data_IF_346784673913
#
_entry.id   IF_346784673913
#
_cell.length_a   1.000
_cell.length_b   1.000
_cell.length_c   1.000
_cell.angle_alpha   90.00
_cell.angle_beta   90.00
_cell.angle_gamma   90.00
#
_symmetry.space_group_name_H-M   'P 1'
#
loop_
_entity.id
_entity.type
_entity.pdbx_description
1 polymer ?
#
# COMPACT_ATOMS: atom_id res chain seq x y z
N UNK A 1 99.05 120.87 -100.29
CA UNK A 1 99.31 121.28 -98.99
C UNK A 1 98.03 121.22 -98.39
N UNK A 2 96.86 121.30 -98.92
CA UNK A 2 95.13 121.52 -98.69
C UNK A 2 95.07 119.70 -98.55
N UNK A 3 94.98 118.73 -99.26
CA UNK A 3 94.43 117.74 -99.28
C UNK A 3 95.36 116.83 -97.74
N UNK A 4 96.69 116.96 -97.86
CA UNK A 4 97.14 116.42 -96.64
C UNK A 4 96.65 116.38 -95.25
N UNK A 5 96.08 117.78 -95.01
CA UNK A 5 94.98 118.61 -93.94
C UNK A 5 93.91 117.59 -94.10
N UNK A 6 93.33 117.49 -94.71
CA UNK A 6 91.94 116.86 -95.16
C UNK A 6 91.79 115.14 -94.65
N UNK A 7 93.28 114.57 -95.26
CA UNK A 7 93.50 112.92 -95.06
C UNK A 7 93.60 112.98 -93.39
N UNK A 8 94.88 114.02 -92.94
CA UNK A 8 95.12 113.79 -91.85
C UNK A 8 93.71 114.38 -90.53
N UNK A 9 92.94 114.59 -91.08
CA UNK A 9 91.62 115.43 -90.04
C UNK A 9 90.67 113.81 -90.55
N UNK A 10 90.49 113.06 -90.66
CA UNK A 10 89.54 111.94 -91.61
C UNK A 10 90.56 110.71 -91.28
N UNK A 11 91.57 110.79 -90.89
CA UNK A 11 92.54 109.70 -90.40
C UNK A 11 92.67 109.86 -89.11
N UNK A 12 92.65 110.92 -88.34
CA UNK A 12 92.22 111.13 -87.20
C UNK A 12 90.75 110.81 -86.42
N UNK A 13 89.85 111.63 -87.05
CA UNK A 13 88.42 110.80 -86.76
C UNK A 13 88.22 109.49 -86.55
N UNK A 14 88.75 108.98 -87.83
CA UNK A 14 88.49 107.34 -87.99
C UNK A 14 88.75 106.09 -86.87
N UNK A 15 90.09 107.01 -86.48
CA UNK A 15 91.32 106.67 -85.74
C UNK A 15 90.27 106.29 -84.02
N UNK A 16 89.79 107.81 -83.93
CA UNK A 16 89.33 108.45 -82.56
C UNK A 16 87.76 107.47 -82.81
N UNK A 17 86.93 107.08 -83.67
CA UNK A 17 86.05 106.19 -84.35
C UNK A 17 85.81 104.80 -84.04
N UNK A 18 87.36 104.51 -84.21
CA UNK A 18 87.38 102.57 -83.75
C UNK A 18 88.01 102.48 -82.91
N UNK A 19 88.58 103.48 -82.03
CA UNK A 19 88.96 103.28 -80.63
C UNK A 19 87.68 103.54 -79.46
N UNK A 20 86.67 104.29 -80.12
CA UNK A 20 85.07 104.43 -79.31
C UNK A 20 84.74 103.34 -79.66
N UNK A 21 84.37 102.90 -80.76
CA UNK A 21 83.93 101.77 -81.05
C UNK A 21 84.25 100.60 -80.95
N UNK A 22 85.83 99.88 -80.27
CA UNK A 22 86.47 99.29 -79.53
C UNK A 22 85.99 99.30 -77.79
N UNK A 23 86.04 100.66 -77.84
CA UNK A 23 85.46 100.74 -76.44
C UNK A 23 84.56 100.36 -75.50
N UNK A 24 83.40 100.85 -76.92
CA UNK A 24 82.06 100.24 -76.74
C UNK A 24 81.78 98.81 -76.85
N UNK A 25 82.23 97.94 -77.77
CA UNK A 25 82.54 96.65 -78.15
C UNK A 25 83.08 95.78 -76.75
N UNK A 26 84.40 96.71 -76.03
CA UNK A 26 84.42 96.09 -74.67
C UNK A 26 83.33 96.23 -73.45
N UNK A 27 83.15 97.13 -73.57
CA UNK A 27 82.11 97.27 -72.47
C UNK A 27 80.35 96.63 -72.55
N UNK A 28 80.44 96.41 -73.89
CA UNK A 28 79.15 95.49 -74.11
C UNK A 28 79.54 93.84 -73.99
N UNK A 29 80.98 93.50 -74.46
CA UNK A 29 81.13 92.06 -73.72
C UNK A 29 81.13 92.00 -72.19
N UNK A 30 82.01 93.17 -71.74
CA UNK A 30 81.51 93.16 -70.01
C UNK A 30 80.34 92.98 -69.73
N UNK A 31 79.19 93.64 -70.32
CA UNK A 31 77.72 93.88 -69.68
C UNK A 31 77.26 92.85 -69.99
N UNK A 32 77.65 91.69 -71.53
CA UNK A 32 77.26 90.59 -71.77
C UNK A 32 77.28 89.45 -70.71
N UNK A 33 78.94 89.21 -70.01
CA UNK A 33 79.40 88.80 -68.72
C UNK A 33 78.77 89.06 -67.68
N UNK A 34 78.50 90.17 -67.72
CA UNK A 34 78.20 90.85 -66.21
C UNK A 34 76.29 90.04 -66.33
N UNK A 35 75.82 90.07 -67.14
CA UNK A 35 74.40 89.36 -67.07
C UNK A 35 74.31 87.85 -66.75
N UNK A 36 75.36 87.14 -67.63
CA UNK A 36 75.26 85.75 -67.45
C UNK A 36 75.77 85.67 -66.38
N UNK A 37 76.80 86.24 -65.53
CA UNK A 37 77.25 85.88 -64.25
C UNK A 37 75.86 86.41 -63.28
N UNK A 38 75.17 87.68 -63.35
CA UNK A 38 73.96 87.80 -62.47
C UNK A 38 72.77 86.84 -62.81
N UNK A 39 72.60 86.16 -63.90
CA UNK A 39 71.48 84.81 -64.35
C UNK A 39 71.96 83.96 -63.87
N UNK A 40 72.92 83.30 -63.70
CA UNK A 40 73.76 82.39 -62.86
C UNK A 40 73.65 82.32 -60.95
N UNK A 41 73.38 83.57 -60.69
CA UNK A 41 73.53 83.79 -59.27
C UNK A 41 71.71 83.73 -59.07
N UNK A 42 71.03 84.42 -59.73
CA UNK A 42 69.93 84.38 -59.69
C UNK A 42 69.58 83.26 -59.81
N UNK A 43 70.06 82.40 -60.72
CA UNK A 43 70.00 80.75 -60.90
C UNK A 43 69.36 79.85 -59.44
N UNK A 44 71.10 80.02 -59.25
CA UNK A 44 71.30 79.56 -57.91
C UNK A 44 70.49 80.08 -56.75
N UNK A 45 69.99 81.24 -56.63
CA UNK A 45 69.36 81.88 -55.62
C UNK A 45 67.84 81.11 -55.48
N UNK A 46 67.39 81.07 -56.83
CA UNK A 46 66.39 80.31 -57.22
C UNK A 46 66.07 78.59 -56.58
N UNK A 47 67.17 78.05 -57.05
CA UNK A 47 67.00 76.68 -56.51
C UNK A 47 67.69 76.60 -55.41
N UNK A 48 68.33 77.55 -53.89
CA UNK A 48 68.59 77.66 -53.15
C UNK A 48 66.87 78.19 -51.88
N UNK A 49 65.95 78.62 -52.47
CA UNK A 49 64.60 78.94 -52.11
C UNK A 49 63.85 78.02 -52.18
N UNK A 50 63.95 77.37 -53.28
CA UNK A 50 63.18 76.30 -53.65
C UNK A 50 63.54 74.92 -52.85
N UNK A 51 64.94 74.55 -52.60
CA UNK A 51 65.23 73.81 -51.27
C UNK A 51 64.89 73.94 -50.07
N UNK A 52 64.83 75.50 -49.89
CA UNK A 52 64.19 76.08 -48.36
C UNK A 52 62.85 75.60 -48.17
N UNK A 53 62.13 76.30 -49.31
CA UNK A 53 60.75 75.71 -49.34
C UNK A 53 60.37 73.97 -49.20
N UNK A 54 60.89 73.64 -50.03
CA UNK A 54 60.61 72.18 -49.94
C UNK A 54 61.33 71.29 -48.61
N UNK A 55 62.25 71.92 -47.95
CA UNK A 55 62.59 71.61 -46.89
C UNK A 55 61.74 71.92 -45.81
N UNK A 56 61.14 73.17 -45.69
CA UNK A 56 60.16 73.24 -45.07
C UNK A 56 58.37 72.52 -45.13
N UNK A 57 58.42 71.83 -46.41
CA UNK A 57 57.05 71.47 -46.53
C UNK A 57 57.28 70.08 -46.37
N UNK A 58 58.40 69.26 -46.36
CA UNK A 58 59.06 67.93 -45.85
C UNK A 58 58.99 67.84 -44.37
N UNK A 59 59.68 68.85 -43.94
CA UNK A 59 59.35 68.95 -42.27
C UNK A 59 57.87 69.59 -41.80
N UNK A 60 57.14 70.11 -42.12
CA UNK A 60 55.79 70.24 -41.97
C UNK A 60 54.73 69.16 -42.29
N UNK A 61 55.23 68.57 -43.20
CA UNK A 61 54.30 67.16 -43.50
C UNK A 61 54.58 65.91 -42.96
N UNK A 62 56.08 65.86 -42.32
CA UNK A 62 56.64 65.05 -40.97
C UNK A 62 55.97 65.22 -40.09
N UNK A 63 55.65 66.56 -39.47
CA UNK A 63 55.21 66.53 -38.31
C UNK A 63 53.50 66.65 -38.86
N UNK A 64 53.17 66.98 -39.11
CA UNK A 64 51.40 66.84 -39.76
C UNK A 64 51.30 64.51 -39.27
N UNK A 65 52.33 64.25 -40.31
CA UNK A 65 52.17 62.49 -40.31
C UNK A 65 52.08 62.21 -39.01
N UNK A 66 53.55 62.70 -38.04
CA UNK A 66 53.42 62.07 -36.74
C UNK A 66 51.91 62.88 -35.66
N UNK A 67 51.58 63.37 -35.50
CA UNK A 67 50.53 64.09 -35.10
C UNK A 67 49.49 63.03 -35.40
N UNK A 68 49.20 62.87 -36.91
CA UNK A 68 47.91 62.05 -37.39
C UNK A 68 48.10 60.34 -36.85
N UNK A 69 49.48 59.97 -36.64
CA UNK A 69 49.70 58.70 -36.08
C UNK A 69 49.52 57.91 -34.98
N UNK A 70 49.63 59.70 -33.82
CA UNK A 70 49.66 60.08 -32.54
C UNK A 70 47.46 60.04 -32.21
N UNK A 71 47.20 60.91 -32.94
CA UNK A 71 45.75 60.28 -33.04
C UNK A 71 44.98 59.01 -33.03
N UNK A 72 45.65 58.50 -34.56
CA UNK A 72 45.37 57.35 -35.16
C UNK A 72 45.21 56.08 -33.18
N UNK A 73 46.46 56.24 -32.54
CA UNK A 73 46.77 55.08 -31.50
C UNK A 73 46.14 55.88 -30.68
N UNK A 74 45.58 57.02 -30.18
CA UNK A 74 44.63 57.76 -29.02
C UNK A 74 43.38 57.25 -29.10
N UNK A 75 43.00 57.27 -30.22
CA UNK A 75 41.65 57.17 -30.96
C UNK A 75 41.86 55.47 -30.90
N UNK A 76 42.66 54.26 -30.93
CA UNK A 76 42.58 52.92 -31.05
C UNK A 76 42.81 52.68 -29.72
N UNK A 77 43.32 53.10 -28.17
CA UNK A 77 43.21 53.22 -27.16
C UNK A 77 41.78 53.17 -26.54
N UNK A 78 41.22 54.69 -26.84
CA UNK A 78 40.45 54.90 -26.49
C UNK A 78 38.89 54.09 -27.02
N UNK A 79 39.05 53.20 -28.03
CA UNK A 79 38.17 52.72 -28.28
C UNK A 79 38.14 51.31 -27.67
N UNK A 80 39.58 50.49 -27.28
CA UNK A 80 39.86 49.48 -27.12
C UNK A 80 39.27 49.55 -25.53
N UNK A 81 39.31 50.63 -24.75
CA UNK A 81 38.85 50.81 -23.41
C UNK A 81 37.36 51.32 -23.49
N UNK A 82 36.80 51.83 -24.06
CA UNK A 82 35.22 51.99 -24.39
C UNK A 82 34.65 50.16 -24.77
N UNK A 83 35.28 49.43 -25.30
CA UNK A 83 34.92 48.10 -25.80
C UNK A 83 35.14 47.37 -24.33
N UNK A 84 36.25 47.49 -23.34
CA UNK A 84 36.40 46.69 -22.21
C UNK A 84 35.18 47.43 -21.55
N UNK A 85 34.93 48.36 -21.44
CA UNK A 85 34.11 48.89 -19.94
C UNK A 85 32.90 48.26 -20.93
N UNK A 86 32.49 48.24 -22.31
CA UNK A 86 31.32 47.79 -22.43
C UNK A 86 30.84 46.01 -22.04
N UNK A 87 32.00 45.63 -21.85
CA UNK A 87 31.99 43.86 -21.83
C UNK A 87 32.08 43.85 -20.13
N UNK A 88 32.42 44.01 -19.60
CA UNK A 88 32.91 44.32 -18.13
C UNK A 88 31.46 44.46 -17.47
N UNK A 89 31.19 46.17 -18.30
CA UNK A 89 29.33 46.13 -18.03
C UNK A 89 28.20 44.88 -18.16
N UNK A 90 28.46 44.41 -19.29
CA UNK A 90 28.19 43.24 -19.62
C UNK A 90 27.70 42.02 -19.03
N UNK A 91 29.17 41.74 -18.59
CA UNK A 91 29.38 40.77 -17.34
C UNK A 91 28.94 40.68 -16.62
N UNK A 92 29.13 41.62 -15.79
CA UNK A 92 28.04 42.35 -14.60
C UNK A 92 26.59 42.29 -14.20
N UNK A 93 26.42 42.48 -15.89
CA UNK A 93 24.54 42.36 -15.34
C UNK A 93 24.35 41.14 -15.88
N UNK A 94 25.61 40.12 -16.60
CA UNK A 94 25.12 38.55 -16.82
C UNK A 94 24.97 38.11 -15.39
N UNK A 95 25.81 38.11 -14.92
CA UNK A 95 25.96 37.79 -13.78
C UNK A 95 25.06 37.86 -12.09
N UNK A 96 24.82 39.35 -12.51
CA UNK A 96 23.38 39.63 -11.76
C UNK A 96 22.14 38.89 -11.89
N UNK A 97 21.70 38.81 -13.24
CA UNK A 97 20.88 37.71 -13.64
C UNK A 97 21.12 36.15 -12.96
N UNK A 98 22.09 36.22 -13.61
CA UNK A 98 22.41 34.40 -12.54
C UNK A 98 22.07 34.74 -11.12
N UNK A 99 22.61 35.41 -10.56
CA UNK A 99 22.15 35.66 -9.11
C UNK A 99 20.75 35.36 -9.02
N UNK A 100 19.97 36.31 -9.41
CA UNK A 100 18.46 36.56 -9.56
C UNK A 100 17.78 35.31 -9.83
N UNK A 101 18.55 34.71 -10.65
CA UNK A 101 17.10 33.28 -11.07
C UNK A 101 17.72 31.88 -9.71
N UNK A 102 19.05 31.81 -9.60
CA UNK A 102 19.57 31.48 -8.72
C UNK A 102 18.72 31.55 -7.19
N UNK A 103 18.13 32.92 -7.03
CA UNK A 103 17.50 33.25 -5.63
C UNK A 103 15.83 33.49 -5.53
N UNK A 104 15.72 33.34 -6.91
CA UNK A 104 14.41 33.24 -7.36
C UNK A 104 14.36 31.41 -7.35
N UNK A 105 15.12 30.36 -7.79
CA UNK A 105 15.13 28.89 -7.75
C UNK A 105 15.02 28.61 -6.38
N UNK A 106 15.55 28.99 -5.47
CA UNK A 106 15.80 28.77 -3.85
C UNK A 106 14.61 29.20 -3.51
N UNK A 107 14.18 30.32 -3.49
CA UNK A 107 12.50 30.84 -2.85
C UNK A 107 11.03 29.71 -3.68
N UNK A 108 11.40 29.05 -4.63
CA UNK A 108 10.39 28.09 -5.37
C UNK A 108 11.08 26.83 -4.40
N UNK A 109 12.14 26.57 -4.19
CA UNK A 109 12.33 24.91 -3.50
C UNK A 109 11.91 25.33 -2.22
N UNK A 110 11.98 26.74 -1.81
CA UNK A 110 11.66 26.63 -0.35
C UNK A 110 10.45 26.77 -0.04
N UNK A 111 9.89 27.47 -1.24
CA UNK A 111 7.86 27.64 -1.35
C UNK A 111 7.36 25.83 -0.89
N UNK A 112 8.22 24.99 -1.97
CA UNK A 112 7.65 23.45 -2.14
C UNK A 112 7.66 23.11 -1.43
N UNK A 113 9.32 23.01 -0.43
CA UNK A 113 9.38 22.26 0.93
C UNK A 113 8.34 22.58 2.36
N UNK A 114 8.12 24.11 1.96
CA UNK A 114 6.70 24.37 2.87
C UNK A 114 5.42 23.78 2.80
N UNK A 115 5.38 23.67 1.49
CA UNK A 115 3.86 23.16 0.79
C UNK A 115 3.96 21.53 1.57
N UNK A 116 5.19 20.80 1.32
CA UNK A 116 5.54 19.20 1.21
C UNK A 116 5.14 19.14 3.12
N UNK A 117 5.81 20.04 3.64
CA UNK A 117 6.14 19.94 5.25
C UNK A 117 4.12 19.74 5.68
N UNK A 118 3.31 21.18 5.58
CA UNK A 118 2.03 20.99 5.46
C UNK A 118 0.88 19.76 4.98
N UNK A 119 1.22 19.57 3.84
CA UNK A 119 0.51 18.27 3.66
C UNK A 119 0.76 17.06 5.01
N UNK A 120 2.40 16.87 5.07
CA UNK A 120 2.79 15.74 5.70
C UNK A 120 2.10 15.89 7.08
N UNK A 121 1.96 17.02 7.46
CA UNK A 121 1.31 17.02 8.61
C UNK A 121 0.04 16.87 8.58
N UNK A 122 -1.01 17.71 7.89
CA UNK A 122 -2.22 17.16 7.55
C UNK A 122 -2.41 15.67 7.50
N UNK A 123 -1.59 14.67 6.81
CA UNK A 123 -1.80 13.67 6.54
C UNK A 123 -1.13 12.99 8.36
N UNK A 124 -0.20 13.27 8.95
CA UNK A 124 -0.18 12.77 9.93
C UNK A 124 -1.84 12.96 11.13
N UNK A 125 -2.10 14.12 10.97
CA UNK A 125 -3.39 13.97 11.96
C UNK A 125 -4.55 13.52 11.47
N UNK A 126 -4.58 12.77 10.34
CA UNK A 126 -5.57 12.06 9.65
C UNK A 126 -5.28 10.45 9.77
N UNK A 127 -3.81 10.18 9.81
CA UNK A 127 -3.51 8.80 9.95
C UNK A 127 -3.92 8.60 12.03
N UNK A 128 -3.51 10.06 12.54
CA UNK A 128 -3.87 9.70 14.15
C UNK A 128 -5.54 9.80 14.48
N UNK A 129 -6.36 10.19 13.54
CA UNK A 129 -7.77 9.90 13.90
C UNK A 129 -8.26 8.75 13.50
N UNK A 130 -7.29 7.78 11.90
CA UNK A 130 -7.85 6.75 11.51
C UNK A 130 -7.41 5.66 13.14
N UNK A 131 -6.37 5.81 13.45
CA UNK A 131 -5.88 5.43 14.68
C UNK A 131 -6.98 5.29 15.91
N UNK A 132 -6.96 6.62 16.37
CA UNK A 132 -8.20 6.61 17.35
C UNK A 132 -9.66 5.84 17.29
N UNK A 133 -10.29 5.95 15.67
CA UNK A 133 -10.83 5.42 15.21
C UNK A 133 -10.94 3.66 15.67
N UNK A 134 -9.74 3.79 15.20
CA UNK A 134 -9.37 1.60 15.06
C UNK A 134 -9.50 1.25 16.46
N UNK A 135 -8.84 2.32 17.33
CA UNK A 135 -8.82 1.60 18.51
C UNK A 135 -10.11 1.92 19.20
N UNK A 136 -11.21 2.65 19.29
CA UNK A 136 -12.22 2.86 19.47
C UNK A 136 -12.96 1.59 19.37
N UNK A 137 -13.39 1.11 17.60
CA UNK A 137 -13.83 -0.27 17.32
C UNK A 137 -13.43 -1.43 18.33
N UNK A 138 -11.76 -1.38 17.90
CA UNK A 138 -11.31 -2.34 19.45
C UNK A 138 -11.66 -2.52 20.27
N UNK A 139 -11.84 -1.61 21.29
CA UNK A 139 -12.77 -1.81 22.38
C UNK A 139 -14.08 -1.92 22.15
N UNK A 140 -14.85 -1.53 21.26
CA UNK A 140 -16.42 -1.91 21.23
C UNK A 140 -16.48 -3.63 20.99
N UNK A 141 -15.82 -4.09 19.98
CA UNK A 141 -15.21 -5.38 19.84
C UNK A 141 -15.48 -6.13 20.97
N UNK A 142 -14.10 -5.64 21.97
CA UNK A 142 -13.53 -6.49 23.34
C UNK A 142 -15.08 -6.39 24.34
N UNK A 143 -15.59 -5.45 24.54
CA UNK A 143 -16.74 -5.37 25.17
C UNK A 143 -17.91 -6.33 24.37
N UNK A 144 -18.29 -6.37 23.49
CA UNK A 144 -18.61 -7.90 22.80
C UNK A 144 -18.32 -8.90 23.12
N UNK A 145 -17.22 -9.39 23.01
CA UNK A 145 -16.61 -10.15 23.63
C UNK A 145 -16.91 -10.72 24.82
N UNK A 146 -16.76 -9.88 26.01
CA UNK A 146 -16.60 -10.02 27.42
C UNK A 146 -18.38 -10.45 27.22
N UNK A 147 -19.07 -9.08 26.95
CA UNK A 147 -20.82 -10.05 26.67
C UNK A 147 -21.13 -11.18 26.59
N UNK A 148 -20.78 -11.32 25.52
CA UNK A 148 -20.38 -13.31 24.64
C UNK A 148 -19.73 -14.08 25.51
N UNK A 149 -18.82 -13.86 26.77
CA UNK A 149 -18.07 -14.80 27.06
C UNK A 149 -18.97 -14.62 28.90
N UNK A 150 -19.48 -14.34 29.49
CA UNK A 150 -20.62 -13.66 30.52
C UNK A 150 -21.80 -14.40 30.21
N UNK A 151 -22.14 -14.35 28.45
CA UNK A 151 -23.40 -15.07 28.52
C UNK A 151 -22.91 -16.68 28.34
N UNK A 152 -21.97 -17.05 27.77
CA UNK A 152 -22.02 -18.17 28.00
C UNK A 152 -21.35 -18.93 29.21
N UNK A 153 -20.82 -18.26 30.18
CA UNK A 153 -20.65 -18.70 31.17
C UNK A 153 -22.27 -19.31 32.33
N UNK A 154 -23.52 -18.41 31.79
CA UNK A 154 -24.74 -18.62 32.82
C UNK A 154 -25.03 -19.83 31.47
N UNK A 155 -25.06 -20.16 30.35
CA UNK A 155 -25.19 -21.19 29.57
C UNK A 155 -24.81 -22.20 30.01
N UNK A 156 -23.63 -22.87 30.64
CA UNK A 156 -22.63 -23.76 30.97
C UNK A 156 -22.83 -23.88 32.47
N UNK A 157 -23.78 -22.66 33.35
CA UNK A 157 -24.22 -23.46 34.22
C UNK A 157 -25.34 -23.65 34.47
N UNK A 158 -26.43 -23.17 33.80
CA UNK A 158 -27.48 -23.78 32.99
C UNK A 158 -27.37 -25.16 32.99
N UNK A 159 -26.47 -25.43 31.90
CA UNK A 159 -26.57 -26.72 31.15
C UNK A 159 -25.63 -27.65 32.39
N UNK A 160 -25.31 -26.64 32.93
CA UNK A 160 -24.80 -28.17 34.51
C UNK A 160 -25.86 -28.45 35.42
N UNK A 161 -26.49 -27.45 35.44
CA UNK A 161 -27.80 -27.72 36.80
C UNK A 161 -28.49 -28.89 35.88
N UNK A 162 -29.05 -28.48 34.90
CA UNK A 162 -29.43 -29.23 33.81
C UNK A 162 -29.18 -30.90 34.06
N UNK A 163 -28.23 -31.38 33.43
CA UNK A 163 -27.55 -32.28 33.94
C UNK A 163 -27.38 -32.84 35.35
N UNK A 164 -26.95 -32.20 36.34
CA UNK A 164 -26.98 -32.41 37.73
C UNK A 164 -28.64 -32.74 38.44
N UNK A 165 -29.65 -32.40 37.53
CA UNK A 165 -30.89 -32.24 37.94
C UNK A 165 -31.14 -33.89 37.02
N UNK A 166 -30.79 -33.72 36.10
CA UNK A 166 -31.23 -35.42 35.15
C UNK A 166 -30.28 -36.36 36.16
N UNK A 167 -29.46 -36.22 36.51
CA UNK A 167 -28.55 -37.57 37.54
C UNK A 167 -29.30 -37.82 38.81
N UNK A 168 -29.65 -36.54 39.11
CA UNK A 168 -30.75 -36.61 40.59
C UNK A 168 -31.96 -37.80 40.00
N UNK A 169 -32.85 -37.33 39.47
CA UNK A 169 -34.02 -37.93 38.57
C UNK A 169 -33.27 -39.49 38.36
N UNK A 170 -32.61 -39.34 37.73
CA UNK A 170 -31.96 -41.16 37.19
C UNK A 170 -31.94 -41.71 38.76
N UNK A 171 -31.42 -41.51 39.47
CA UNK A 171 -30.60 -42.00 40.89
C UNK A 171 -31.72 -42.07 41.65
N UNK A 172 -32.81 -41.28 41.81
CA UNK A 172 -34.70 -41.68 42.20
C UNK A 172 -35.16 -42.85 41.73
N UNK A 173 -35.25 -42.71 40.29
CA UNK A 173 -35.93 -44.02 39.78
C UNK A 173 -34.93 -45.26 39.84
N UNK A 174 -34.01 -45.36 39.76
CA UNK A 174 -33.12 -46.53 40.35
C UNK A 174 -33.43 -46.78 42.00
N UNK A 175 -33.73 -45.72 43.11
CA UNK A 175 -33.87 -45.96 44.54
C UNK A 175 -35.09 -46.64 44.01
N UNK A 176 -36.20 -45.82 43.26
CA UNK A 176 -37.86 -47.06 43.26
C UNK A 176 -37.90 -48.58 42.59
N UNK A 177 -36.70 -48.49 41.31
CA UNK A 177 -37.02 -49.70 40.96
C UNK A 177 -35.94 -50.85 42.23
N UNK A 178 -34.89 -50.35 42.94
CA UNK A 178 -34.35 -51.02 43.88
C UNK A 178 -35.62 -51.81 45.11
N UNK A 179 -36.63 -50.70 45.31
CA UNK A 179 -37.47 -50.52 46.20
C UNK A 179 -38.49 -51.39 45.47
N UNK A 180 -39.13 -51.69 44.23
CA UNK A 180 -40.16 -52.47 43.85
C UNK A 180 -39.57 -53.68 43.62
N UNK A 181 -38.03 -53.91 43.17
CA UNK A 181 -37.37 -55.32 43.53
C UNK A 181 -37.36 -55.74 44.53
N UNK A 182 -37.60 -55.32 46.05
CA UNK A 182 -37.50 -55.57 47.16
C UNK A 182 -38.87 -56.48 47.39
N UNK A 183 -39.78 -55.78 47.10
CA UNK A 183 -40.65 -55.86 47.41
C UNK A 183 -41.59 -57.53 46.32
N UNK A 184 -41.06 -57.74 45.01
CA UNK A 184 -41.38 -58.90 44.63
C UNK A 184 -40.09 -59.83 44.88
N UNK A 185 -39.20 -59.44 45.37
CA UNK A 185 -38.26 -60.56 46.08
C UNK A 185 -39.59 -61.32 47.33
N UNK A 186 -39.87 -59.93 48.41
CA UNK A 186 -40.40 -60.20 49.68
C UNK A 186 -41.83 -60.86 49.13
N UNK A 187 -42.76 -60.77 48.23
CA UNK A 187 -43.98 -61.19 48.15
C UNK A 187 -43.70 -62.59 47.28
N UNK A 188 -42.66 -62.90 46.43
CA UNK A 188 -42.09 -64.56 46.12
C UNK A 188 -42.02 -65.65 46.89
N UNK A 189 -40.99 -64.49 47.89
CA UNK A 189 -40.88 -65.55 49.03
C UNK A 189 -42.30 -66.11 49.79
N UNK A 190 -42.91 -64.93 50.39
CA UNK A 190 -44.57 -65.11 50.85
C UNK A 190 -45.07 -66.45 50.16
N UNK A 191 -45.12 -66.09 48.82
CA UNK A 191 -45.75 -67.42 48.10
C UNK A 191 -45.47 -68.61 47.99
N UNK A 192 -43.82 -68.26 48.20
CA UNK A 192 -42.72 -69.75 48.45
C UNK A 192 -43.67 -70.90 49.83
N UNK A 193 -43.38 -69.98 50.67
CA UNK A 193 -43.86 -70.22 52.65
C UNK A 193 -45.66 -70.72 52.17
N UNK A 194 -46.35 -69.70 51.77
CA UNK A 194 -47.73 -70.41 51.49
C UNK A 194 -47.63 -71.89 50.54
N UNK A 195 -46.97 -71.49 49.83
CA UNK A 195 -46.78 -73.13 48.90
C UNK A 195 -46.63 -74.14 50.01
N UNK A 196 -45.56 -73.99 50.69
CA UNK A 196 -44.73 -74.89 51.93
C UNK A 196 -45.60 -75.57 53.01
N UNK A 197 -46.65 -74.41 53.51
CA UNK A 197 -47.77 -74.85 54.13
C UNK A 197 -48.53 -75.69 53.43
N UNK A 198 -49.40 -75.47 52.26
CA UNK A 198 -50.02 -76.04 51.70
C UNK A 198 -49.51 -77.02 51.37
N UNK A 199 -48.15 -77.74 51.25
CA UNK A 199 -47.73 -79.11 51.24
C UNK A 199 -47.88 -79.77 52.30
N UNK A 200 -47.37 -79.31 53.24
CA UNK A 200 -47.24 -79.93 54.86
C UNK A 200 -48.63 -80.53 54.99
N UNK A 201 -49.74 -79.54 54.75
CA UNK A 201 -50.80 -80.13 55.10
C UNK A 201 -51.58 -81.05 53.98
N UNK A 202 -51.21 -81.07 53.23
CA UNK A 202 -51.47 -81.97 52.27
C UNK A 202 -51.03 -83.50 52.70
N UNK A 203 -49.65 -83.32 52.68
CA UNK A 203 -48.76 -84.69 53.58
C UNK A 203 -48.98 -85.11 54.76
N UNK A 204 -49.74 -84.34 55.64
CA UNK A 204 -50.41 -84.81 56.87
C UNK A 204 -51.66 -85.24 56.93
N UNK A 205 -52.45 -85.04 55.93
CA UNK A 205 -53.69 -85.70 55.07
C UNK A 205 -53.05 -87.21 54.77
N UNK A 206 -52.44 -87.04 54.00
CA UNK A 206 -51.54 -88.40 53.17
C UNK A 206 -51.41 -89.56 54.24
N UNK A 207 -50.43 -88.92 55.35
CA UNK A 207 -50.07 -89.28 56.72
C UNK A 207 -51.40 -90.11 57.66
N UNK A 208 -52.26 -89.54 57.37
CA UNK A 208 -54.02 -89.78 58.02
C UNK A 208 -54.11 -90.53 57.55
N UNK A 209 -54.36 -90.80 56.20
CA UNK A 209 -54.90 -91.95 54.99
C UNK A 209 -54.27 -92.78 55.13
N UNK A 210 -53.06 -92.72 55.45
CA UNK A 210 -52.15 -94.03 55.58
C UNK A 210 -52.49 -94.75 57.02
N UNK A 211 -52.68 -93.95 57.93
CA UNK A 211 -53.02 -94.89 59.25
C UNK A 211 -54.10 -95.17 59.49
N UNK A 212 -55.24 -94.70 58.58
CA UNK A 212 -56.57 -95.36 58.58
C UNK A 212 -56.40 -96.28 57.72
N UNK A 213 -56.10 -96.65 56.38
CA UNK A 213 -54.90 -97.88 55.80
C UNK A 213 -54.41 -98.96 56.59
N UNK A 214 -53.25 -98.42 56.95
CA UNK A 214 -52.90 -99.79 58.21
C UNK A 214 -53.61 -99.92 58.93
N UNK A 215 -55.05 -99.75 59.52
CA UNK A 215 -55.50 -100.02 60.75
C UNK A 215 -56.59 -100.86 59.78
N UNK A 216 -57.22 -100.40 58.66
CA UNK A 216 -57.64 -101.29 58.09
C UNK A 216 -56.96 -102.95 57.76
N UNK A 217 -55.74 -102.83 57.43
CA UNK A 217 -54.88 -103.84 57.31
C UNK A 217 -54.48 -104.47 58.28
N UNK A 218 -54.43 -103.88 59.92
CA UNK A 218 -54.09 -104.73 60.79
C UNK A 218 -55.59 -105.31 61.38
N UNK A 219 -56.92 -105.10 61.42
CA UNK A 219 -57.80 -105.49 61.53
C UNK A 219 -57.93 -106.40 60.68
N UNK A 220 -58.05 -106.41 59.29
CA UNK A 220 -58.01 -107.19 58.38
C UNK A 220 -57.02 -108.56 58.41
N UNK A 221 -55.87 -108.52 59.10
CA UNK A 221 -55.21 -109.21 59.51
C UNK A 221 -55.32 -109.95 60.77
N UNK A 222 -55.58 -109.18 61.35
CA UNK A 222 -56.59 -110.09 63.09
C UNK A 222 -57.41 -110.85 63.08
N UNK A 223 -58.66 -110.33 61.84
CA UNK A 223 -59.76 -111.16 61.70
C UNK A 223 -59.78 -112.12 60.56
N UNK A 224 -58.66 -112.04 59.60
CA UNK A 224 -57.87 -113.07 59.18
C UNK A 224 -57.25 -113.95 59.80
N UNK A 225 -56.35 -113.93 61.05
CA UNK A 225 -56.02 -114.34 62.07
C UNK A 225 -57.35 -115.32 62.82
N UNK A 226 -58.31 -114.77 62.80
CA UNK A 226 -59.55 -115.44 63.88
C UNK A 226 -60.34 -116.46 62.75
N UNK A 227 -60.33 -116.06 61.31
CA UNK A 227 -60.58 -117.05 60.41
C UNK A 227 -60.07 -118.25 59.20
N UNK A 228 -58.92 -117.71 60.05
CA UNK A 228 -57.96 -118.85 59.48
C UNK A 228 -57.75 -119.99 60.46
N UNK A 229 -58.56 -120.00 61.17
CA UNK A 229 -58.97 -121.12 62.45
C UNK A 229 -59.79 -121.88 62.26
N UNK A 230 -61.21 -121.39 61.50
CA UNK A 230 -62.51 -122.13 60.92
C UNK A 230 -63.00 -122.96 59.25
N UNK A 231 -62.04 -122.32 58.32
CA UNK A 231 -61.54 -122.96 57.33
C UNK A 231 -60.90 -124.07 57.14
N UNK A 232 -60.98 -125.41 57.38
CA UNK A 232 -60.50 -126.76 57.43
C UNK A 232 -61.50 -126.97 56.48
N UNK A 233 -61.26 -127.12 55.21
CA UNK A 233 -61.76 -127.25 53.39
C UNK A 233 -61.24 -126.30 52.53
N UNK A 234 -60.99 -126.87 51.57
CA UNK A 234 -60.23 -126.69 50.42
C UNK A 234 -58.63 -126.41 50.52
N UNK A 235 -58.37 -127.52 50.46
CA UNK A 235 -57.33 -128.71 49.89
C UNK A 235 -58.18 -128.73 48.47
N UNK A 236 -57.19 -128.91 47.54
CA UNK A 236 -57.74 -128.73 46.08
C UNK A 236 -58.15 -127.44 46.11
N UNK A 237 -57.50 -126.52 44.82
CA UNK A 237 -57.28 -126.06 43.50
C UNK A 237 -55.77 -125.86 43.60
N UNK A 238 -54.67 -125.97 43.24
CA UNK A 238 -53.69 -125.71 42.90
C UNK A 238 -54.04 -125.36 41.04
N UNK A 239 -54.00 -124.54 40.47
CA UNK A 239 -54.13 -123.28 39.51
C UNK A 239 -53.09 -122.35 39.44
N UNK A 240 -51.69 -123.08 38.83
CA UNK A 240 -50.16 -122.25 38.55
C UNK A 240 -51.23 -121.05 37.34
N UNK A 241 -51.41 -120.09 37.71
CA UNK A 241 -50.99 -118.68 36.74
C UNK A 241 -49.84 -118.61 36.73
N UNK A 242 -49.28 -118.75 35.75
CA UNK A 242 -48.02 -118.74 34.64
C UNK A 242 -48.13 -116.99 34.85
N UNK A 243 -46.71 -116.33 35.41
CA UNK A 243 -46.45 -114.94 35.24
C UNK A 243 -45.73 -114.87 33.71
N UNK A 244 -46.73 -115.11 32.99
CA UNK A 244 -46.27 -114.54 31.16
C UNK A 244 -47.89 -113.56 30.91
N UNK A 245 -47.43 -112.96 30.34
CA UNK A 245 -48.59 -111.96 29.36
C UNK A 245 -48.52 -110.53 30.49
N UNK A 246 -48.04 -109.47 30.00
CA UNK A 246 -48.17 -108.44 30.21
C UNK A 246 -46.76 -107.65 29.32
N UNK A 247 -45.88 -108.42 28.44
CA UNK A 247 -44.92 -107.72 28.15
C UNK A 247 -44.88 -107.55 26.57
N UNK A 248 -46.16 -106.43 26.37
CA UNK A 248 -45.91 -106.61 24.63
C UNK A 248 -46.91 -104.99 24.60
N UNK A 249 -46.21 -104.42 25.01
CA UNK A 249 -46.04 -102.82 23.95
C UNK A 249 -45.41 -102.64 23.47
N UNK A 250 -44.65 -103.73 22.96
CA UNK A 250 -43.43 -103.37 21.19
C UNK A 250 -43.93 -101.69 20.62
N UNK A 251 -42.97 -100.79 20.34
CA UNK A 251 -43.05 -100.12 19.14
C UNK A 251 -43.95 -99.21 19.00
N UNK A 252 -44.00 -97.95 19.32
CA UNK A 252 -44.23 -97.15 18.60
C UNK A 252 -42.88 -96.36 18.90
N UNK A 253 -42.03 -96.44 17.78
CA UNK A 253 -40.87 -95.64 16.95
C UNK A 253 -41.41 -94.14 16.27
N UNK A 254 -42.18 -93.45 17.42
CA UNK A 254 -42.41 -92.00 16.95
C UNK A 254 -41.59 -91.27 16.44
N UNK A 255 -41.16 -91.43 15.07
CA UNK A 255 -40.31 -90.71 13.87
C UNK A 255 -40.02 -89.23 14.88
N UNK A 256 -38.91 -88.86 14.67
CA UNK A 256 -38.39 -87.97 14.82
C UNK A 256 -38.44 -87.12 13.94
N UNK A 257 -39.56 -86.82 13.24
CA UNK A 257 -40.26 -86.17 12.31
C UNK A 257 -41.15 -84.89 12.68
N UNK A 258 -40.99 -83.87 13.27
CA UNK A 258 -42.03 -82.95 13.37
C UNK A 258 -41.22 -81.88 14.13
N UNK A 259 -39.94 -81.59 14.67
CA UNK A 259 -39.31 -80.40 15.28
C UNK A 259 -38.97 -79.41 14.07
N UNK A 260 -38.21 -79.96 12.89
CA UNK A 260 -37.79 -79.26 11.69
C UNK A 260 -39.16 -78.22 11.40
N UNK A 261 -40.79 -78.99 10.93
CA UNK A 261 -41.39 -78.31 10.83
C UNK A 261 -42.38 -77.06 12.00
N UNK A 262 -42.06 -77.07 13.01
CA UNK A 262 -42.34 -76.42 14.30
C UNK A 262 -41.28 -75.17 13.63
N UNK A 263 -39.97 -75.28 13.74
CA UNK A 263 -39.47 -74.45 13.66
C UNK A 263 -39.09 -73.95 12.34
N UNK A 264 -39.59 -74.25 11.35
CA UNK A 264 -39.59 -73.52 9.80
C UNK A 264 -40.86 -72.45 9.74
N UNK A 265 -42.17 -73.41 10.42
CA UNK A 265 -43.46 -72.42 10.74
C UNK A 265 -43.92 -70.98 11.92
N UNK A 266 -42.78 -70.80 12.66
CA UNK A 266 -42.54 -70.25 13.54
C UNK A 266 -41.20 -69.35 13.09
N UNK A 267 -40.41 -69.97 12.01
CA UNK A 267 -39.54 -68.60 11.11
C UNK A 267 -40.45 -68.08 10.08
N UNK A 268 -41.19 -68.38 9.74
CA UNK A 268 -41.98 -67.84 8.56
C UNK A 268 -43.19 -66.89 9.01
N UNK A 269 -43.54 -67.13 10.13
CA UNK A 269 -45.24 -66.81 10.74
C UNK A 269 -44.36 -65.28 12.14
N UNK A 270 -43.37 -65.62 12.41
CA UNK A 270 -42.27 -64.13 13.02
C UNK A 270 -41.81 -63.12 12.15
N UNK A 271 -42.72 -62.92 10.64
CA UNK A 271 -42.47 -61.95 10.14
C UNK A 271 -42.68 -60.34 10.81
N UNK A 272 -41.65 -60.02 11.37
CA UNK A 272 -41.96 -58.54 12.72
C UNK A 272 -42.05 -58.04 11.46
N UNK A 273 -42.92 -57.31 11.03
CA UNK A 273 -43.16 -55.85 10.24
C UNK A 273 -42.87 -54.74 10.73
N UNK A 274 -41.67 -53.96 10.74
CA UNK A 274 -41.62 -52.89 11.26
C UNK A 274 -42.95 -51.94 10.78
N UNK A 275 -43.21 -51.28 11.32
CA UNK A 275 -44.29 -50.14 10.85
C UNK A 275 -42.89 -48.92 10.15
N UNK A 276 -43.46 -49.04 9.12
CA UNK A 276 -42.77 -47.73 7.98
C UNK A 276 -41.88 -46.95 8.88
N UNK A 277 -43.07 -45.82 9.86
CA UNK A 277 -42.50 -45.13 10.49
C UNK A 277 -41.51 -44.93 11.04
N UNK A 278 -40.43 -46.14 11.74
CA UNK A 278 -39.79 -46.87 12.64
C UNK A 278 -38.50 -46.70 11.23
N UNK A 279 -38.83 -47.01 10.00
CA UNK A 279 -37.34 -47.46 9.02
C UNK A 279 -37.03 -45.46 8.71
N UNK A 280 -38.19 -45.08 8.82
CA UNK A 280 -38.01 -43.73 8.46
C UNK A 280 -37.21 -42.72 9.33
N UNK A 281 -37.44 -43.01 10.74
CA UNK A 281 -36.66 -42.40 11.90
C UNK A 281 -35.34 -42.92 11.28
N UNK A 282 -34.98 -44.19 10.83
CA UNK A 282 -33.29 -45.02 11.01
C UNK A 282 -32.96 -44.21 9.51
N UNK A 283 -33.41 -44.21 8.93
CA UNK A 283 -32.95 -43.26 7.83
C UNK A 283 -32.66 -41.86 7.56
N UNK A 284 -33.45 -40.59 8.31
CA UNK A 284 -33.27 -39.46 8.46
C UNK A 284 -31.97 -39.34 9.63
N UNK A 285 -31.73 -40.22 9.84
CA UNK A 285 -30.22 -40.04 10.65
C UNK A 285 -28.96 -40.17 10.04
N UNK A 286 -28.89 -39.77 8.99
CA UNK A 286 -27.78 -40.03 8.03
C UNK A 286 -27.50 -38.42 6.96
N UNK A 287 -28.53 -37.68 7.47
CA UNK A 287 -28.27 -35.87 7.01
C UNK A 287 -27.90 -34.70 8.19
N UNK A 288 -27.26 -35.19 8.85
CA UNK A 288 -26.70 -34.25 10.34
C UNK A 288 -26.11 -33.26 9.62
N UNK A 289 -25.62 -32.01 9.88
CA UNK A 289 -24.77 -31.32 9.30
C UNK A 289 -23.61 -31.66 9.53
N UNK A 290 -22.94 -31.80 7.84
CA UNK A 290 -21.36 -32.10 7.83
C UNK A 290 -20.42 -31.11 8.50
N UNK A 291 -19.97 -30.96 9.59
CA UNK A 291 -19.02 -30.36 10.17
C UNK A 291 -17.67 -30.38 9.14
N UNK A 292 -17.33 -30.34 8.28
CA UNK A 292 -16.41 -30.46 7.46
C UNK A 292 -15.39 -29.20 7.44
N UNK A 293 -14.77 -29.13 7.95
CA UNK A 293 -13.91 -27.69 8.13
C UNK A 293 -13.35 -27.86 7.19
N UNK A 294 -12.94 -26.79 6.52
CA UNK A 294 -11.90 -26.49 5.39
C UNK A 294 -10.25 -26.82 5.64
N UNK A 295 -10.23 -27.65 5.36
CA UNK A 295 -8.05 -28.40 5.12
C UNK A 295 -8.30 -27.64 4.74
N UNK A 296 -6.90 -26.90 6.03
CA UNK A 296 -5.57 -26.02 5.30
C UNK A 296 -5.04 -26.09 4.17
N UNK A 297 -5.11 -24.93 3.68
CA UNK A 297 -4.04 -24.72 2.74
C UNK A 297 -2.70 -24.07 3.33
N UNK A 298 -1.55 -24.99 3.48
CA UNK A 298 -0.30 -24.23 4.33
C UNK A 298 0.38 -23.91 2.67
N UNK A 299 0.89 -22.96 3.10
CA UNK A 299 2.54 -22.24 2.30
C UNK A 299 2.13 -21.81 0.63
N UNK A 300 2.38 -20.68 0.40
CA UNK A 300 3.95 -19.92 0.03
C UNK A 300 3.58 -18.24 0.23
N UNK A 301 3.99 -17.85 0.71
CA UNK A 301 4.39 -16.41 1.32
C UNK A 301 5.26 -15.81 0.27
N UNK A 302 5.31 -15.22 -0.99
CA UNK A 302 5.90 -14.25 -2.06
C UNK A 302 5.51 -12.96 -1.64
N UNK A 303 7.12 -12.59 -0.86
CA UNK A 303 7.38 -11.42 -0.29
C UNK A 303 7.76 -11.04 -1.76
N UNK A 304 7.59 -9.86 -1.98
CA UNK A 304 8.76 -9.45 -3.29
C UNK A 304 8.09 -7.76 -3.29
N UNK A 305 8.87 -6.87 -3.11
CA UNK A 305 8.60 -5.54 -3.80
C UNK A 305 9.83 -5.34 -4.84
N UNK A 306 9.01 -4.40 -6.21
CA UNK A 306 10.12 -4.29 -7.33
C UNK A 306 9.67 -2.86 -7.66
N UNK A 307 10.42 -1.31 -7.43
CA UNK A 307 10.17 -0.29 -7.95
C UNK A 307 10.22 -0.56 -9.68
N UNK A 308 9.18 -0.04 -10.45
CA UNK A 308 9.61 0.72 -11.48
C UNK A 308 8.68 1.49 -12.26
N UNK A 309 9.22 2.79 -12.05
CA UNK A 309 9.25 3.78 -12.57
C UNK A 309 8.73 3.93 -14.41
N UNK A 310 7.85 4.87 -15.08
CA UNK A 310 6.94 4.71 -15.41
C UNK A 310 8.07 4.52 -17.42
N UNK A 311 7.40 4.29 -18.41
CA UNK A 311 7.87 4.44 -19.47
C UNK A 311 6.61 5.10 -20.65
N UNK A 312 7.04 6.30 -20.61
CA UNK A 312 6.65 7.16 -21.99
C UNK A 312 6.47 6.17 -22.96
N UNK A 313 5.74 6.48 -23.35
CA UNK A 313 5.45 5.97 -24.79
C UNK A 313 5.25 6.77 -25.98
N UNK A 314 6.67 7.64 -26.32
CA UNK A 314 6.93 8.63 -27.36
C UNK A 314 5.57 8.16 -28.37
N UNK A 315 4.55 9.48 -28.53
CA UNK A 315 3.92 9.70 -29.87
C UNK A 315 4.48 10.99 -30.79
N UNK A 316 5.00 10.76 -30.84
CA UNK A 316 5.31 11.72 -32.20
C UNK A 316 4.43 11.54 -33.74
N UNK A 317 4.00 12.59 -34.69
CA UNK A 317 2.89 11.95 -35.33
C UNK A 317 3.68 11.50 -36.61
N UNK A 318 2.88 11.24 -37.46
CA UNK A 318 3.21 10.33 -38.55
C UNK A 318 2.05 11.13 -39.46
N UNK A 319 2.14 12.11 -40.32
CA UNK A 319 1.39 12.37 -41.10
C UNK A 319 0.80 11.42 -41.97
N UNK A 320 -0.55 11.12 -42.74
CA UNK A 320 -1.14 10.39 -43.36
C UNK A 320 -2.42 11.29 -43.91
N UNK A 321 -2.46 11.86 -45.04
CA UNK A 321 -2.98 12.45 -45.74
C UNK A 321 -4.21 11.22 -46.73
N UNK A 322 -5.08 11.74 -46.80
CA UNK A 322 -6.01 11.33 -47.76
C UNK A 322 -6.88 10.23 -47.89
N UNK A 323 -8.34 9.90 -47.39
CA UNK A 323 -9.28 10.85 -48.37
C UNK A 323 -10.56 10.37 -48.13
N UNK A 324 -11.69 11.13 -48.29
CA UNK A 324 -13.00 10.92 -48.13
C UNK A 324 -14.15 11.67 -47.51
N UNK A 325 -14.88 12.69 -47.36
CA UNK A 325 -15.57 12.93 -48.74
C UNK A 325 -16.76 12.71 -47.67
N UNK A 326 -17.98 13.56 -47.73
CA UNK A 326 -19.06 13.82 -46.87
C UNK A 326 -20.06 14.64 -46.21
N UNK A 327 -20.12 16.10 -46.68
CA UNK A 327 -21.33 16.27 -45.91
C UNK A 327 -21.96 16.54 -44.66
N UNK A 328 -21.76 17.48 -44.24
CA UNK A 328 -22.59 19.07 -44.37
C UNK A 328 -24.13 19.24 -43.63
N UNK A 329 -23.34 20.68 -42.65
CA UNK A 329 -24.39 21.28 -42.36
C UNK A 329 -23.67 22.86 -42.03
N UNK A 330 -23.97 23.74 -42.95
CA UNK A 330 -24.08 25.39 -43.04
C UNK A 330 -24.99 25.99 -41.69
N UNK A 331 -24.49 26.35 -40.80
CA UNK A 331 -25.30 27.39 -40.13
C UNK A 331 -24.21 28.80 -39.77
N UNK A 332 -24.62 29.53 -40.53
CA UNK A 332 -24.06 31.03 -40.88
C UNK A 332 -25.20 31.66 -40.09
N UNK A 333 -24.63 32.68 -38.70
CA UNK A 333 -25.55 33.48 -38.35
C UNK A 333 -24.10 34.82 -38.15
N UNK A 334 -24.00 35.89 -38.46
CA UNK A 334 -22.90 37.44 -38.06
C UNK A 334 -24.20 37.65 -37.60
N UNK A 335 -23.34 38.35 -36.26
CA UNK A 335 -23.52 39.93 -36.27
C UNK A 335 -22.66 40.02 -34.91
N UNK A 336 -21.95 41.02 -34.63
CA UNK A 336 -21.94 42.30 -35.34
C UNK A 336 -21.88 43.08 -33.51
N UNK A 337 -20.48 44.27 -33.43
CA UNK A 337 -20.64 45.39 -32.53
C UNK A 337 -20.56 45.38 -31.07
N UNK A 338 -19.16 45.17 -30.67
CA UNK A 338 -18.69 45.72 -30.14
C UNK A 338 -18.69 47.55 -29.49
N UNK A 339 -17.82 48.26 -28.41
CA UNK A 339 -17.70 47.40 -27.03
C UNK A 339 -17.80 48.93 -26.12
N UNK A 340 -17.87 48.78 -24.55
CA UNK A 340 -18.21 50.00 -23.91
C UNK A 340 -17.53 49.22 -22.46
N UNK A 341 -16.37 50.39 -22.16
CA UNK A 341 -15.80 50.73 -20.61
C UNK A 341 -16.79 51.77 -20.40
N UNK A 342 -16.31 52.31 -18.51
CA UNK A 342 -17.39 52.65 -17.96
C UNK A 342 -17.06 54.19 -18.27
N UNK A 343 -18.03 54.89 -17.10
CA UNK A 343 -16.93 55.21 -15.76
C UNK A 343 -18.35 55.38 -14.45
N UNK A 344 -18.16 55.14 -13.57
CA UNK A 344 -18.24 55.92 -12.31
C UNK A 344 -17.40 57.28 -11.44
N UNK A 345 -17.47 58.15 -12.10
CA UNK A 345 -16.78 59.49 -11.23
C UNK A 345 -17.99 59.56 -9.77
N UNK A 346 -17.47 59.94 -8.62
CA UNK A 346 -17.64 60.73 -8.03
C UNK A 346 -17.11 60.81 -6.83
N UNK A 347 -16.68 62.50 -6.51
CA UNK A 347 -16.02 62.41 -5.56
C UNK A 347 -16.95 62.74 -3.84
N UNK A 348 -16.30 62.55 -2.70
CA UNK A 348 -16.05 63.73 -1.66
C UNK A 348 -16.39 63.14 -0.23
N UNK A 349 -16.38 64.56 0.58
CA UNK A 349 -15.58 64.41 1.68
C UNK A 349 -16.39 63.98 2.83
N UNK A 350 -15.92 63.74 3.99
CA UNK A 350 -16.08 63.96 5.69
C UNK A 350 -15.09 64.11 6.84
N UNK A 351 -14.12 65.23 6.84
CA UNK A 351 -13.17 65.55 7.82
C UNK A 351 -14.31 64.28 9.32
N UNK A 352 -12.77 64.24 10.10
CA UNK A 352 -12.62 63.37 11.42
C UNK A 352 -11.05 63.48 12.09
N UNK A 353 -11.12 64.79 12.44
CA UNK A 353 -9.99 65.52 13.80
C UNK A 353 -9.98 64.62 14.60
N UNK A 354 -9.16 64.27 15.37
CA UNK A 354 -8.59 63.49 16.81
C UNK A 354 -7.53 63.07 16.57
N UNK A 355 -6.65 63.70 17.75
CA UNK A 355 -5.25 63.50 18.47
C UNK A 355 -5.30 62.55 19.47
N UNK A 356 -4.43 61.51 19.88
CA UNK A 356 -3.43 61.50 21.17
C UNK A 356 -3.29 60.47 21.22
N UNK A 357 -1.46 60.33 21.11
CA UNK A 357 -0.76 60.30 21.81
C UNK A 357 -0.43 59.91 23.10
N UNK A 358 0.03 59.25 23.83
CA UNK A 358 1.08 58.59 24.65
C UNK A 358 1.88 57.45 24.55
N UNK A 359 2.45 57.68 24.79
CA UNK A 359 4.29 57.03 24.96
C UNK A 359 4.57 56.10 25.79
N UNK A 360 4.91 55.14 25.45
CA UNK A 360 5.68 53.81 26.63
C UNK A 360 6.46 52.82 26.20
N UNK A 361 7.46 53.96 26.13
CA UNK A 361 8.90 53.22 26.42
C UNK A 361 9.03 51.55 27.29
N UNK A 362 9.37 50.57 26.74
CA UNK A 362 9.86 49.68 27.41
C UNK A 362 10.87 48.60 26.85
N UNK A 363 12.51 49.19 26.96
CA UNK A 363 13.73 48.36 26.65
C UNK A 363 13.18 46.75 26.49
N UNK A 364 14.16 46.77 25.41
CA UNK A 364 14.90 45.22 25.11
C UNK A 364 16.10 45.14 26.13
N UNK A 365 16.80 43.44 26.24
CA UNK A 365 16.41 42.52 26.27
C UNK A 365 17.06 41.48 26.77
N UNK A 366 16.87 40.38 27.56
CA UNK A 366 17.71 39.02 28.16
C UNK A 366 17.54 37.67 27.55
N UNK A 367 18.25 37.74 26.87
CA UNK A 367 18.72 36.02 26.73
C UNK A 367 18.61 35.23 28.06
N UNK A 368 17.43 34.05 28.49
CA UNK A 368 18.56 33.27 29.36
C UNK A 368 17.96 31.68 28.50
N UNK A 369 19.76 30.86 28.52
CA UNK A 369 19.73 29.77 28.39
C UNK A 369 19.09 29.18 29.48
N UNK A 370 18.27 28.36 29.19
CA UNK A 370 18.10 27.13 30.12
C UNK A 370 18.89 25.65 30.10
N UNK A 371 20.23 26.22 30.25
CA UNK A 371 20.67 24.90 30.47
C UNK A 371 20.60 24.13 31.89
N UNK A 372 20.19 22.88 31.92
CA UNK A 372 19.72 22.43 33.56
C UNK A 372 20.53 21.16 33.54
N UNK A 373 22.08 21.34 33.71
CA UNK A 373 22.79 19.74 33.99
C UNK A 373 21.99 18.86 35.09
N UNK A 374 21.56 17.89 34.28
CA UNK A 374 21.45 16.55 35.45
C UNK A 374 23.12 15.70 35.18
N UNK A 375 23.56 16.26 35.83
CA UNK A 375 25.36 15.27 35.99
C UNK A 375 24.58 14.42 37.12
N UNK A 376 24.98 13.24 37.20
CA UNK A 376 25.42 11.89 37.74
C UNK A 376 24.30 11.36 39.42
N UNK A 377 24.30 10.23 39.14
CA UNK A 377 24.85 9.48 40.29
C UNK A 377 24.86 7.56 39.78
N UNK A 378 25.93 7.02 39.19
CA UNK A 378 25.47 5.75 39.13
C UNK A 378 25.65 5.54 40.48
N UNK A 379 25.61 4.07 40.96
CA UNK A 379 25.67 3.08 39.58
C UNK A 379 25.41 1.48 41.10
N UNK A 380 25.08 0.66 40.75
CA UNK A 380 24.50 -1.15 41.14
C UNK A 380 23.47 -1.47 41.85
N UNK A 381 22.74 -2.28 42.01
CA UNK A 381 22.88 -3.96 42.75
C UNK A 381 21.61 -4.48 41.98
N UNK A 382 22.02 -5.77 41.74
CA UNK A 382 21.50 -7.10 41.92
C UNK A 382 20.45 -7.43 40.72
#
# INVERSE_FOLDING_TARGET
>A
LQLSAIQSFYSARVRDLTEELSSCSALAEHSEAALVELRSDFDAYRGLEEARVSSVVAHAMSVERARSEELAARLAQAEANRLAQSEAARLAQGELRIKEQELQSVGVEMGLAFIARDQAVEDAKEARKAEAAAKLDAHALQRRLDRSHEVNRYLFLDHKNLMGSQVEISRKHYADLAGINSLLVDLSHRQAELRLAALKDRLADTEKLKARYQKQVDVLSAESYRSGWENREFENHAEVVTPDQFDDQKGVERDHYSIKHYMQQLGDEIRIIYPADVLEMLAVEKDGPSTSAPSAAELIPTSGPLDRTPEALDIQPSLGVSTGEGSGAVVVSSDESDPAMPPFAEAGPSTGVGRASSDGNHQDPQFYIFVKLIVHCNPSNK
#
